data_IF_341974306986
#
_entry.id   IF_341974306986
#
_cell.length_a   1.000
_cell.length_b   1.000
_cell.length_c   1.000
_cell.angle_alpha   90.00
_cell.angle_beta   90.00
_cell.angle_gamma   90.00
#
_symmetry.space_group_name_H-M   'P 1'
#
loop_
_entity.id
_entity.type
_entity.pdbx_description
1 polymer ?
#
# COMPACT_ATOMS: atom_id res chain seq x y z
N UNK A 1 -28.63 -5.84 14.40
CA UNK A 1 -27.19 -5.18 13.87
C UNK A 1 -27.06 -5.41 15.31
N UNK A 2 -25.32 -5.49 15.33
CA UNK A 2 -24.44 -5.37 16.10
C UNK A 2 -24.11 -4.21 16.73
N UNK A 3 -24.67 -3.37 17.84
CA UNK A 3 -23.95 -2.42 18.33
C UNK A 3 -22.27 -2.48 19.14
N UNK A 4 -22.14 -1.79 17.74
CA UNK A 4 -20.60 -2.03 18.15
C UNK A 4 -19.88 -0.13 18.77
N UNK A 5 -19.81 -0.58 20.03
CA UNK A 5 -19.37 0.52 20.84
C UNK A 5 -18.36 1.43 20.61
N UNK A 6 -18.71 3.08 20.32
CA UNK A 6 -17.08 3.90 20.00
C UNK A 6 -15.94 3.45 20.68
N UNK A 7 -16.02 2.64 21.66
CA UNK A 7 -14.56 2.42 22.44
C UNK A 7 -14.00 0.80 21.41
N UNK A 8 -15.11 0.35 21.28
CA UNK A 8 -14.91 -1.24 20.38
C UNK A 8 -13.80 -0.95 19.41
N UNK A 9 -15.23 -0.27 18.71
CA UNK A 9 -14.40 0.70 17.69
C UNK A 9 -13.17 1.07 17.15
N UNK A 10 -12.79 1.69 18.62
CA UNK A 10 -11.08 2.07 18.62
C UNK A 10 -10.29 1.09 18.63
N UNK A 11 -10.40 0.59 19.96
CA UNK A 11 -10.19 -0.75 19.65
C UNK A 11 -9.47 -1.77 18.38
N UNK A 12 -10.35 -1.48 17.63
CA UNK A 12 -10.72 -2.81 16.62
C UNK A 12 -9.35 -1.81 15.27
N UNK A 13 -9.56 -1.04 15.24
CA UNK A 13 -8.55 0.36 14.59
C UNK A 13 -7.67 0.05 14.91
N UNK A 14 -7.14 0.21 16.27
CA UNK A 14 -5.93 0.58 16.89
C UNK A 14 -5.29 -0.85 16.96
N UNK A 15 -5.59 -2.25 16.46
CA UNK A 15 -5.29 -3.88 16.71
C UNK A 15 -5.18 -3.69 15.15
N UNK A 16 -5.63 -3.59 14.26
CA UNK A 16 -5.63 -3.51 12.69
C UNK A 16 -4.09 -2.45 12.45
N UNK A 17 -4.17 -1.43 12.99
CA UNK A 17 -3.00 -0.70 12.66
C UNK A 17 -1.48 -1.10 13.21
N UNK A 18 -1.86 -2.05 14.31
CA UNK A 18 -0.75 -2.78 14.87
C UNK A 18 -0.39 -3.78 13.96
N UNK A 19 -0.83 -5.03 13.59
CA UNK A 19 -1.11 -5.45 12.24
C UNK A 19 -0.17 -5.11 11.14
N UNK A 20 -0.71 -3.80 10.68
CA UNK A 20 -0.93 -3.51 9.67
C UNK A 20 1.16 -3.26 9.68
N UNK A 21 1.38 -2.78 10.76
CA UNK A 21 2.75 -1.70 11.14
C UNK A 21 3.73 -2.98 11.42
N UNK A 22 3.21 -4.29 12.29
CA UNK A 22 4.06 -5.56 12.32
C UNK A 22 4.32 -6.02 11.48
N UNK A 23 3.87 -5.96 10.16
CA UNK A 23 3.96 -7.21 8.47
C UNK A 23 3.41 -8.76 8.91
N UNK A 24 2.02 -8.88 10.35
CA UNK A 24 1.28 -9.95 10.50
C UNK A 24 0.19 -10.18 9.72
N UNK A 25 -0.01 -9.52 8.51
CA UNK A 25 -1.28 -9.53 7.80
C UNK A 25 -1.30 -10.77 7.61
N UNK A 26 -2.64 -10.89 7.06
CA UNK A 26 -3.21 -12.62 6.88
C UNK A 26 -3.99 -12.55 4.99
N UNK A 27 -3.03 -12.77 4.19
CA UNK A 27 -3.96 -12.96 2.83
C UNK A 27 -5.03 -13.44 2.62
N UNK A 28 -6.21 -12.98 2.18
CA UNK A 28 -7.10 -13.66 2.01
C UNK A 28 -7.33 -14.77 0.52
N UNK A 29 -6.24 -13.75 -0.73
CA UNK A 29 -5.76 -14.33 -1.93
C UNK A 29 -4.26 -15.05 -1.72
N UNK A 30 -4.15 -16.49 -2.38
CA UNK A 30 -2.91 -17.21 -2.52
C UNK A 30 -2.03 -16.34 -2.81
N UNK A 31 -0.91 -15.95 -2.65
CA UNK A 31 0.47 -15.39 -2.84
C UNK A 31 0.90 -15.30 -4.33
N UNK A 32 1.24 -14.31 -5.32
CA UNK A 32 1.19 -14.82 -6.72
C UNK A 32 2.79 -16.06 -6.73
N UNK A 33 3.58 -15.23 -5.55
CA UNK A 33 4.57 -16.36 -5.63
C UNK A 33 4.45 -17.47 -5.47
N UNK A 34 3.31 -18.19 -4.89
CA UNK A 34 2.93 -19.25 -4.98
C UNK A 34 3.68 -19.98 -6.12
N UNK A 35 4.25 -21.36 -6.00
CA UNK A 35 4.13 -22.12 -7.29
C UNK A 35 5.48 -21.59 -8.04
N UNK A 36 6.20 -20.55 -7.84
CA UNK A 36 7.44 -19.97 -8.26
C UNK A 36 8.47 -20.26 -7.55
N UNK A 37 9.40 -20.89 -8.47
CA UNK A 37 10.53 -21.55 -7.60
C UNK A 37 11.77 -20.27 -7.16
N UNK A 38 12.25 -20.55 -6.19
CA UNK A 38 13.50 -19.67 -5.67
C UNK A 38 14.34 -19.32 -6.91
N UNK A 39 15.05 -18.35 -7.22
CA UNK A 39 16.35 -18.15 -7.84
C UNK A 39 17.00 -18.60 -6.89
N UNK A 40 18.65 -18.66 -7.22
CA UNK A 40 19.73 -18.58 -6.40
C UNK A 40 20.48 -16.57 -6.32
N UNK A 41 20.00 -16.26 -5.59
CA UNK A 41 20.42 -14.64 -5.76
C UNK A 41 21.43 -14.90 -4.61
N UNK A 42 23.01 -13.88 -5.13
CA UNK A 42 24.19 -13.61 -4.18
C UNK A 42 23.50 -13.19 -3.58
N UNK A 43 24.46 -12.38 -2.13
CA UNK A 43 24.13 -11.53 -1.25
C UNK A 43 24.23 -10.00 -1.53
N UNK A 44 24.60 -9.70 -2.69
CA UNK A 44 24.15 -8.11 -2.70
C UNK A 44 23.12 -7.97 -3.80
N UNK A 45 22.48 -9.01 -4.73
CA UNK A 45 20.81 -9.24 -5.03
C UNK A 45 20.19 -9.59 -4.08
N UNK A 46 20.37 -10.30 -3.43
CA UNK A 46 19.56 -10.50 -2.08
C UNK A 46 19.19 -9.69 -1.38
N UNK A 47 20.19 -8.77 -1.04
CA UNK A 47 20.12 -7.23 0.02
C UNK A 47 18.97 -6.39 -0.99
N UNK A 48 19.33 -6.23 -2.44
CA UNK A 48 19.04 -5.58 -3.42
C UNK A 48 17.53 -5.58 -3.48
N UNK A 49 16.74 -6.65 -3.70
CA UNK A 49 15.41 -7.19 -3.45
C UNK A 49 15.09 -6.76 -2.55
N UNK A 50 15.41 -7.19 -1.14
CA UNK A 50 14.93 -7.29 -0.23
C UNK A 50 14.51 -5.06 0.24
N UNK A 51 15.45 -4.95 -0.17
CA UNK A 51 15.16 -3.03 -0.23
C UNK A 51 14.42 -2.54 -0.91
N UNK A 52 13.94 -3.11 -2.30
CA UNK A 52 12.89 -2.88 -3.22
C UNK A 52 11.71 -3.52 -2.80
N UNK A 53 11.78 -4.50 -1.62
CA UNK A 53 10.28 -5.73 -1.14
C UNK A 53 10.13 -4.44 0.06
N UNK A 54 10.70 -3.87 0.67
CA UNK A 54 11.12 -3.03 1.96
C UNK A 54 9.87 -1.82 1.26
N UNK A 55 10.06 -1.37 0.59
CA UNK A 55 10.05 0.04 -0.33
C UNK A 55 8.39 -0.22 -0.37
N UNK A 56 8.36 -1.70 -1.46
CA UNK A 56 6.76 -1.75 -1.54
C UNK A 56 6.15 -2.04 -0.49
N UNK A 57 6.23 -3.02 0.45
CA UNK A 57 5.50 -2.98 2.09
C UNK A 57 5.40 -2.09 2.93
N UNK A 58 5.83 -0.71 2.81
CA UNK A 58 5.89 0.59 3.46
C UNK A 58 4.84 1.50 2.14
N UNK A 59 4.84 1.13 1.35
CA UNK A 59 3.86 1.70 0.23
C UNK A 59 2.24 0.81 0.89
N UNK A 60 2.25 -0.22 0.55
CA UNK A 60 1.20 -1.32 0.97
C UNK A 60 0.86 -0.36 2.79
N UNK A 61 1.55 -0.29 3.74
CA UNK A 61 1.31 0.26 5.15
C UNK A 61 0.60 1.37 4.94
N UNK A 62 0.51 2.53 3.90
CA UNK A 62 0.55 3.65 3.72
C UNK A 62 -1.14 3.44 3.01
N UNK A 63 -1.39 2.75 2.11
CA UNK A 63 -2.56 1.93 0.98
C UNK A 63 -3.38 1.79 2.45
N UNK A 64 -3.09 1.09 3.34
CA UNK A 64 -3.99 0.75 4.22
C UNK A 64 -4.86 1.83 5.09
N UNK A 65 -3.67 2.83 5.69
CA UNK A 65 -3.65 3.75 6.23
C UNK A 65 -4.76 4.96 5.52
N UNK A 66 -4.54 5.01 4.23
CA UNK A 66 -5.21 5.66 3.63
C UNK A 66 -6.35 5.52 3.35
N UNK A 67 -6.27 4.25 2.85
CA UNK A 67 -8.29 3.51 2.64
C UNK A 67 -8.65 3.67 3.86
N UNK A 68 -8.35 3.22 4.96
CA UNK A 68 -9.09 3.24 6.09
C UNK A 68 -9.51 4.39 6.43
N UNK A 69 -8.91 5.81 6.77
CA UNK A 69 -8.72 6.81 6.68
C UNK A 69 -10.05 7.27 6.08
N UNK A 70 -10.17 7.28 4.64
CA UNK A 70 -10.92 7.92 3.51
C UNK A 70 -12.32 7.11 3.39
N UNK A 71 -12.45 5.43 3.97
CA UNK A 71 -13.60 4.39 4.37
C UNK A 71 -14.38 5.66 5.32
N UNK A 72 -12.98 5.48 6.41
CA UNK A 72 -13.99 5.70 7.53
C UNK A 72 -14.86 7.61 7.40
N UNK A 73 -14.52 8.36 6.62
CA UNK A 73 -14.56 10.07 6.38
C UNK A 73 -15.17 10.50 5.02
N UNK A 74 -15.26 9.06 4.27
CA UNK A 74 -16.30 8.98 3.25
C UNK A 74 -17.94 9.47 3.01
N UNK A 75 -18.28 10.65 2.39
CA UNK A 75 -19.64 11.35 2.32
C UNK A 75 -20.30 10.47 2.32
N UNK A 76 -20.42 9.14 1.14
CA UNK A 76 -21.08 8.78 0.28
C UNK A 76 -21.08 7.04 0.29
N UNK A 77 -22.03 6.01 0.96
CA UNK A 77 -21.79 5.23 1.23
C UNK A 77 -21.25 4.79 -0.14
N UNK A 78 -21.20 4.53 -1.10
CA UNK A 78 -20.77 4.14 -2.58
C UNK A 78 -19.42 4.16 -2.74
N UNK A 79 -18.85 5.49 -2.48
CA UNK A 79 -17.48 5.84 -1.70
C UNK A 79 -16.76 4.59 -0.99
N UNK A 80 -17.48 5.21 0.26
CA UNK A 80 -16.79 4.07 1.67
C UNK A 80 -16.99 2.74 1.23
N UNK A 81 -17.74 2.08 0.54
CA UNK A 81 -17.50 0.87 -0.12
C UNK A 81 -16.33 0.59 -0.78
N UNK A 82 -16.10 1.42 -1.90
CA UNK A 82 -15.16 1.11 -2.89
C UNK A 82 -13.94 0.98 -1.71
N UNK A 83 -13.87 2.24 -0.64
CA UNK A 83 -12.20 1.85 -0.20
C UNK A 83 -11.97 1.09 0.85
N UNK A 84 -13.24 0.73 1.32
CA UNK A 84 -13.34 -0.85 2.34
C UNK A 84 -12.80 -2.08 1.29
N UNK A 85 -13.35 -2.04 -0.05
CA UNK A 85 -13.33 -3.17 -0.91
C UNK A 85 -11.79 -2.79 -1.32
N UNK A 86 -11.16 -1.52 -1.88
CA UNK A 86 -9.82 -2.09 -2.15
C UNK A 86 -8.44 -1.90 -1.23
N UNK A 87 -9.42 -1.46 0.02
CA UNK A 87 -8.17 -1.74 1.68
C UNK A 87 -8.44 -3.15 2.08
N UNK A 88 -9.26 -4.32 1.51
CA UNK A 88 -8.96 -5.51 1.18
C UNK A 88 -8.18 -6.26 0.40
N UNK A 89 -8.14 -5.60 -0.59
CA UNK A 89 -7.12 -6.14 -1.74
C UNK A 89 -5.34 -5.98 -1.01
N UNK A 90 -5.84 -4.88 -0.93
CA UNK A 90 -4.15 -4.03 -0.25
C UNK A 90 -4.01 -4.71 1.17
N UNK A 91 -4.91 -5.17 1.64
CA UNK A 91 -4.18 -6.59 2.75
C UNK A 91 -3.56 -7.71 2.57
N UNK A 92 -3.48 -8.10 1.03
CA UNK A 92 -3.14 -9.21 0.72
C UNK A 92 -1.82 -9.00 -0.01
N UNK A 93 -1.61 -7.36 -0.30
CA UNK A 93 -0.52 -7.13 -0.81
C UNK A 93 0.24 -6.38 0.38
N UNK A 94 0.05 -6.15 1.20
CA UNK A 94 0.91 -6.24 2.60
C UNK A 94 1.51 -7.41 2.99
N UNK A 95 0.47 -8.21 3.03
CA UNK A 95 1.10 -9.63 3.66
C UNK A 95 1.98 -10.20 2.59
N UNK A 96 1.68 -10.67 1.10
CA UNK A 96 2.29 -10.63 0.17
C UNK A 96 4.04 -10.26 0.42
N UNK A 97 3.93 -8.83 0.72
CA UNK A 97 5.19 -8.22 0.24
C UNK A 97 6.18 -8.37 2.29
N UNK A 98 4.87 -8.89 3.05
CA UNK A 98 5.72 -9.00 4.27
C UNK A 98 6.58 -10.25 3.96
N UNK A 99 5.93 -11.15 3.82
CA UNK A 99 6.02 -13.02 3.31
C UNK A 99 7.30 -12.68 2.75
N UNK A 100 7.68 -11.94 1.61
CA UNK A 100 8.61 -12.30 0.82
C UNK A 100 10.19 -11.56 1.46
N UNK A 101 9.83 -9.99 2.06
CA UNK A 101 10.73 -10.13 3.36
C UNK A 101 11.37 -10.76 4.25
N UNK A 102 10.38 -11.69 4.56
CA UNK A 102 10.76 -12.89 5.26
C UNK A 102 11.59 -14.13 4.72
N UNK A 103 11.22 -14.43 3.59
CA UNK A 103 11.86 -15.07 2.22
C UNK A 103 13.09 -14.29 2.04
N UNK A 104 13.42 -13.95 1.80
CA UNK A 104 14.46 -12.95 1.79
C UNK A 104 15.33 -12.28 3.13
N UNK A 105 14.99 -13.15 4.23
CA UNK A 105 15.89 -12.59 5.39
C UNK A 105 15.93 -11.60 5.70
N UNK A 106 15.01 -10.87 5.66
CA UNK A 106 14.41 -9.36 5.81
C UNK A 106 13.86 -9.05 6.84
N UNK A 107 13.33 -7.79 6.82
CA UNK A 107 12.42 -6.70 8.28
C UNK A 107 11.58 -5.86 7.27
N UNK A 108 10.38 -5.85 7.67
CA UNK A 108 9.40 -4.34 7.21
C UNK A 108 10.38 -3.16 7.88
N UNK A 109 9.85 -1.77 7.21
CA UNK A 109 10.12 -0.64 7.86
C UNK A 109 10.43 -0.14 9.11
N UNK A 110 11.43 -0.07 9.71
CA UNK A 110 11.23 0.22 11.24
C UNK A 110 10.41 2.29 11.20
N UNK A 111 10.50 2.58 10.57
CA UNK A 111 9.72 4.06 10.35
C UNK A 111 8.67 3.44 9.68
N UNK A 112 7.74 2.40 9.56
CA UNK A 112 6.71 1.54 9.77
C UNK A 112 5.16 2.91 10.59
N UNK A 113 5.64 2.84 11.70
CA UNK A 113 4.64 3.91 12.58
C UNK A 113 4.62 5.29 12.16
N UNK A 114 5.28 5.84 11.51
CA UNK A 114 5.48 7.12 11.04
C UNK A 114 4.94 7.40 9.52
N UNK A 115 5.35 6.46 8.83
CA UNK A 115 4.58 6.54 7.75
C UNK A 115 2.90 6.49 7.90
N UNK A 116 2.85 5.09 8.65
CA UNK A 116 1.30 5.04 8.59
C UNK A 116 0.56 6.37 9.02
N UNK A 117 0.99 6.92 10.53
CA UNK A 117 0.29 7.73 11.20
C UNK A 117 0.52 9.04 10.64
N UNK A 118 1.52 9.55 9.36
CA UNK A 118 0.76 10.49 8.09
C UNK A 118 0.56 9.87 7.21
N UNK A 119 0.54 8.61 6.36
CA UNK A 119 -0.69 8.07 5.54
C UNK A 119 -2.26 8.70 5.99
N UNK A 120 -2.51 8.22 7.24
CA UNK A 120 -3.91 8.24 8.11
C UNK A 120 -4.28 9.70 7.99
N UNK A 121 -3.73 10.73 8.74
CA UNK A 121 -3.24 11.81 8.27
C UNK A 121 -3.87 12.79 7.16
N UNK A 122 -3.16 12.01 6.04
CA UNK A 122 -3.52 12.76 4.83
C UNK A 122 -4.90 12.11 4.12
N UNK A 123 -5.43 10.84 4.32
CA UNK A 123 -6.69 10.32 4.12
C UNK A 123 -7.17 11.03 4.76
N UNK A 124 -7.57 11.49 5.97
CA UNK A 124 -8.40 11.84 6.94
C UNK A 124 -8.55 13.07 6.21
N UNK A 125 -7.40 13.83 5.67
CA UNK A 125 -7.57 15.55 5.18
C UNK A 125 -8.23 15.27 3.84
N UNK A 126 -7.92 14.48 2.69
CA UNK A 126 -8.42 14.05 1.59
C UNK A 126 -10.07 13.78 1.80
N UNK A 127 -10.28 12.94 2.60
CA UNK A 127 -11.41 12.66 2.46
C UNK A 127 -12.46 13.84 3.00
N UNK A 128 -12.13 14.63 4.40
CA UNK A 128 -12.72 15.85 4.69
C UNK A 128 -12.75 17.21 3.30
N UNK A 129 -12.06 16.96 2.39
CA UNK A 129 -12.16 17.89 1.26
C UNK A 129 -13.44 17.65 0.17
N UNK A 130 -13.73 16.63 1.05
CA UNK A 130 -15.26 15.84 -0.40
C UNK A 130 -14.90 14.99 -1.06
N UNK A 131 -15.70 13.75 -1.07
CA UNK A 131 -15.60 12.49 -2.16
C UNK A 131 -14.65 12.69 -3.09
N UNK A 132 -15.36 13.39 -4.29
CA UNK A 132 -14.36 13.25 -5.65
C UNK A 132 -12.86 13.76 -5.37
N UNK A 133 -12.36 15.17 -4.51
CA UNK A 133 -11.12 14.96 -3.79
C UNK A 133 -10.23 13.78 -3.89
N UNK A 134 -10.84 13.28 -2.56
CA UNK A 134 -10.91 12.19 -1.74
C UNK A 134 -10.08 11.06 -2.90
N UNK A 135 -11.42 10.44 -4.11
CA UNK A 135 -11.32 9.69 -5.35
C UNK A 135 -9.64 10.52 -5.47
N UNK A 136 -10.22 11.97 -6.09
CA UNK A 136 -8.58 12.24 -6.92
C UNK A 136 -7.12 11.49 -6.65
N UNK A 137 -7.21 11.88 -5.06
CA UNK A 137 -6.08 11.29 -3.99
C UNK A 137 -5.65 10.16 -4.49
N UNK A 138 -6.26 9.41 -4.68
CA UNK A 138 -6.55 7.86 -4.63
C UNK A 138 -5.74 7.98 -6.13
N UNK A 139 -6.71 8.22 -6.98
CA UNK A 139 -5.87 8.34 -8.32
C UNK A 139 -4.54 8.75 -9.15
N UNK A 140 -4.20 9.67 -7.98
CA UNK A 140 -2.74 10.72 -7.92
C UNK A 140 -2.00 9.54 -7.49
N UNK A 141 -2.30 8.97 -6.11
CA UNK A 141 -1.50 7.63 -5.72
C UNK A 141 -1.11 6.79 -6.56
N UNK A 142 -2.04 5.64 -6.56
CA UNK A 142 -2.50 4.95 -7.56
C UNK A 142 -1.35 4.71 -8.96
N UNK A 143 -1.52 6.22 -9.77
CA UNK A 143 -0.24 6.71 -10.89
C UNK A 143 1.19 6.52 -10.00
N UNK A 144 1.03 7.28 -8.97
CA UNK A 144 2.53 7.19 -8.76
C UNK A 144 2.96 6.26 -8.40
N UNK A 145 2.15 4.86 -7.71
CA UNK A 145 2.41 3.86 -6.95
C UNK A 145 3.18 2.75 -8.41
N UNK A 146 2.11 3.02 -9.61
CA UNK A 146 2.14 1.97 -10.79
C UNK A 146 3.71 2.04 -11.03
N UNK A 147 3.90 3.61 -11.48
CA UNK A 147 5.38 3.98 -11.98
C UNK A 147 6.27 3.39 -11.17
N UNK A 148 6.37 3.52 -9.79
CA UNK A 148 7.22 2.83 -8.98
C UNK A 148 6.98 1.16 -8.84
N UNK A 149 5.92 0.77 -9.23
CA UNK A 149 6.03 -1.07 -9.05
C UNK A 149 6.66 -1.32 -10.97
N UNK A 150 6.63 -0.59 -11.90
CA UNK A 150 7.21 -0.79 -13.17
C UNK A 150 8.49 -0.45 -13.25
N UNK A 151 9.06 0.52 -12.27
CA UNK A 151 10.28 0.57 -11.75
C UNK A 151 11.05 -0.61 -11.47
N UNK A 152 10.24 -0.65 -10.17
CA UNK A 152 10.92 -2.02 -9.43
C UNK A 152 11.40 -3.53 -10.19
N UNK A 153 10.11 -3.51 -11.21
CA UNK A 153 10.38 -4.72 -11.90
C UNK A 153 11.49 -4.67 -13.29
N UNK A 154 11.64 -3.52 -13.05
CA UNK A 154 13.07 -3.32 -14.37
C UNK A 154 14.58 -3.36 -13.07
N UNK A 155 13.96 -3.00 -12.03
CA UNK A 155 15.42 -3.06 -11.07
C UNK A 155 15.88 -4.34 -10.28
N UNK A 156 14.70 -5.10 -10.06
CA UNK A 156 15.20 -7.11 -9.51
C UNK A 156 15.72 -7.28 -10.30
N UNK A 157 16.84 -8.47 -9.83
CA UNK A 157 17.73 -9.61 -9.95
C UNK A 157 16.67 -10.03 -10.84
N UNK A 158 16.62 -11.11 -12.43
CA UNK A 158 15.70 -11.17 -13.35
C UNK A 158 15.76 -12.98 -12.77
N UNK A 159 16.17 -13.44 -11.92
CA UNK A 159 16.52 -14.57 -11.22
C UNK A 159 15.45 -14.69 -9.92
N UNK A 160 14.95 -13.67 -9.40
CA UNK A 160 14.13 -12.89 -8.17
C UNK A 160 12.18 -13.41 -9.00
N UNK A 161 12.06 -13.92 -9.09
CA UNK A 161 11.22 -14.26 -10.49
C UNK A 161 9.58 -14.59 -8.89
N UNK A 162 10.14 -14.48 -7.90
CA UNK A 162 9.03 -14.50 -6.78
C UNK A 162 8.42 -12.89 -6.82
N UNK A 163 9.51 -12.50 -6.34
CA UNK A 163 9.66 -10.86 -5.95
C UNK A 163 8.84 -10.12 -7.36
N UNK A 164 9.24 -10.44 -8.03
CA UNK A 164 8.58 -9.98 -9.80
C UNK A 164 7.04 -10.64 -10.05
N UNK A 165 6.66 -11.60 -9.15
CA UNK A 165 5.31 -11.93 -9.68
C UNK A 165 4.70 -11.66 -8.45
N UNK A 166 4.60 -11.09 -7.26
CA UNK A 166 4.39 -10.27 -6.74
C UNK A 166 3.97 -8.60 -6.99
N UNK A 167 5.26 -8.30 -7.23
CA UNK A 167 5.15 -6.45 -7.78
C UNK A 167 4.29 -6.63 -9.35
N UNK A 168 4.20 -7.63 -9.89
CA UNK A 168 3.48 -7.51 -11.32
C UNK A 168 1.73 -7.75 -10.91
N UNK A 169 1.62 -8.29 -9.50
CA UNK A 169 0.20 -8.61 -9.44
C UNK A 169 -0.55 -7.34 -8.61
N UNK A 170 0.57 -6.91 -7.76
CA UNK A 170 -0.16 -5.49 -7.15
C UNK A 170 0.31 -4.14 -8.23
N UNK A 171 0.86 -4.32 -9.39
CA UNK A 171 0.84 -3.66 -10.21
C UNK A 171 -0.53 -3.16 -11.36
N UNK A 172 -1.02 -4.28 -11.67
CA UNK A 172 -2.33 -5.05 -12.75
C UNK A 172 -3.33 -4.57 -11.24
N UNK A 173 -3.36 -4.83 -9.75
CA UNK A 173 -4.14 -4.42 -8.79
C UNK A 173 -4.39 -2.94 -8.33
N UNK A 174 -3.28 -1.93 -8.83
CA UNK A 174 -3.32 -0.74 -8.41
C UNK A 174 -3.82 0.49 -9.55
N UNK A 175 -3.41 -0.41 -11.01
CA UNK A 175 -4.20 -0.03 -12.15
C UNK A 175 -5.36 -0.10 -11.85
N UNK A 176 -6.27 -1.20 -11.30
CA UNK A 176 -7.83 -1.16 -11.25
C UNK A 176 -8.72 -0.80 -9.84
N UNK A 177 -7.35 -0.35 -9.13
CA UNK A 177 -8.13 0.86 -8.20
C UNK A 177 -8.14 2.26 -8.56
N UNK A 178 -7.20 2.75 -9.01
CA UNK A 178 -6.73 4.04 -10.04
C UNK A 178 -8.41 3.69 -11.01
N UNK A 179 -8.40 3.19 -11.57
CA UNK A 179 -9.60 3.41 -12.56
C UNK A 179 -10.70 3.13 -11.93
N UNK A 180 -11.12 2.52 -10.86
CA UNK A 180 -12.32 2.63 -10.18
C UNK A 180 -12.53 3.80 -9.57
N UNK A 181 -11.90 4.33 -9.13
CA UNK A 181 -11.93 5.76 -8.30
C UNK A 181 -11.88 6.61 -9.20
N UNK A 182 -11.04 6.53 -10.22
CA UNK A 182 -11.98 7.41 -11.58
C UNK A 182 -13.06 7.26 -12.08
N UNK A 183 -13.75 5.92 -12.61
CA UNK A 183 -14.95 5.85 -12.41
C UNK A 183 -16.08 6.42 -11.97
N UNK A 184 -15.49 6.42 -10.18
CA UNK A 184 -16.60 7.32 -9.35
C UNK A 184 -16.64 8.82 -9.40
N UNK A 185 -15.73 9.72 -10.28
CA UNK A 185 -15.99 10.78 -10.53
C UNK A 185 -15.14 11.55 -9.70
N UNK A 186 -13.59 10.93 -9.31
CA UNK A 186 -12.45 11.59 -9.22
C UNK A 186 -12.26 13.13 -9.40
N UNK A 187 -11.51 14.01 -9.20
CA UNK A 187 -11.46 15.46 -9.28
C UNK A 187 -9.62 14.99 -9.60
N UNK A 188 -8.83 15.84 -10.53
CA UNK A 188 -7.96 15.59 -10.63
C UNK A 188 -7.05 16.54 -9.51
N UNK A 189 -5.73 15.87 -8.77
CA UNK A 189 -4.98 16.65 -7.63
C UNK A 189 -4.17 18.13 -8.52
N UNK A 190 -4.64 18.94 -8.03
CA UNK A 190 -3.35 20.51 -8.59
C UNK A 190 -1.81 19.76 -8.79
N UNK A 191 -1.65 20.33 -10.06
CA UNK A 191 0.06 19.77 -10.11
C UNK A 191 0.95 20.35 -8.60
N UNK A 192 0.85 21.45 -8.14
CA UNK A 192 1.71 21.54 -6.90
C UNK A 192 1.71 20.57 -5.58
N UNK A 193 0.44 19.89 -5.53
CA UNK A 193 0.12 19.13 -4.77
C UNK A 193 0.37 17.68 -5.05
N UNK A 194 0.23 17.40 -6.50
CA UNK A 194 1.05 15.95 -7.17
C UNK A 194 2.90 15.89 -6.85
N UNK A 195 3.41 17.51 -6.90
CA UNK A 195 4.57 17.24 -6.81
C UNK A 195 4.87 17.12 -5.47
N UNK A 196 4.28 17.89 -4.43
CA UNK A 196 4.23 17.58 -3.30
C UNK A 196 4.10 15.82 -2.76
N UNK A 197 3.40 15.67 -3.02
CA UNK A 197 3.25 13.91 -3.13
C UNK A 197 3.94 12.68 -3.66
N UNK A 198 4.93 13.53 -4.26
CA UNK A 198 5.69 12.87 -5.23
C UNK A 198 7.69 13.13 -4.24
N UNK A 199 7.45 14.42 -3.65
CA UNK A 199 8.88 14.59 -3.11
C UNK A 199 8.66 13.60 -1.30
N UNK A 200 7.27 13.56 -0.56
CA UNK A 200 6.98 12.46 0.19
C UNK A 200 7.15 11.01 -0.01
N UNK A 201 6.99 10.93 -1.36
CA UNK A 201 6.93 9.14 -1.62
C UNK A 201 8.52 9.63 -1.79
N UNK A 202 9.29 10.41 -2.87
CA UNK A 202 10.13 10.09 -2.80
C UNK A 202 11.70 10.03 -0.85
N UNK A 203 11.29 10.70 -0.44
CA UNK A 203 11.71 10.53 0.80
C UNK A 203 11.23 9.12 1.77
N UNK A 204 9.94 8.59 1.50
CA UNK A 204 9.63 7.20 2.08
C UNK A 204 10.37 6.39 1.24
N UNK A 205 10.38 6.09 0.27
CA UNK A 205 10.95 4.90 -0.72
C UNK A 205 12.52 5.11 -0.56
N UNK A 206 13.00 5.64 -0.08
CA UNK A 206 14.55 6.40 -0.26
C UNK A 206 15.31 5.98 1.22
N UNK A 207 14.14 6.23 2.16
CA UNK A 207 14.41 5.88 3.68
C UNK A 207 14.22 4.17 4.05
N UNK A 208 13.13 3.94 3.64
CA UNK A 208 12.37 2.81 3.67
C UNK A 208 13.58 1.30 2.79
N UNK A 209 14.13 1.69 1.62
CA UNK A 209 15.02 0.94 0.64
C UNK A 209 16.38 0.77 1.62
N UNK A 210 16.41 1.13 3.16
CA UNK A 210 17.71 0.84 4.12
C UNK A 210 17.30 0.93 5.67
N UNK A 211 16.01 1.02 5.82
CA UNK A 211 15.86 0.79 7.48
C UNK A 211 14.06 0.28 7.40
#
# INVERSE_FOLDING_TARGET
MEYISPFDRFIRHFDSALRVMSGVSAASRPSPASGVADGVLDDAERRHSAGLMRVNHVGEVCAQALYQAQAQFAHSDAIKQQFELAGREEEDHLAWTAQRLRELGSHPSLLNPLWYAGAYALGTVAAKLGDARSLGFVVETERQVEAHLNEHMNRLPPQDAKSLAVVAQMSADEVAHGSAAQALGAQAVPPLAQKGMQAISKIMTTTAYYI
#
